data_IF_044725926264
#
_entry.id   IF_044725926264
#
_cell.length_a   1.000
_cell.length_b   1.000
_cell.length_c   1.000
_cell.angle_alpha   90.00
_cell.angle_beta   90.00
_cell.angle_gamma   90.00
#
_symmetry.space_group_name_H-M   'P 1'
#
loop_
_entity.id
_entity.type
_entity.pdbx_description
1 polymer ?
#
# COMPACT_ATOMS: atom_id res chain seq x y z
N UNK A 1 7.23 -10.62 -14.76
CA UNK A 1 7.63 -11.78 -15.01
C UNK A 1 7.67 -12.90 -15.90
N UNK A 2 6.49 -13.10 -16.35
CA UNK A 2 5.54 -14.09 -17.34
C UNK A 2 5.83 -13.78 -18.91
N UNK A 3 6.27 -14.73 -19.60
CA UNK A 3 6.74 -14.43 -20.91
C UNK A 3 5.05 -14.20 -21.71
N UNK A 4 3.95 -14.33 -21.61
CA UNK A 4 2.98 -14.18 -21.57
C UNK A 4 2.14 -14.59 -20.90
N UNK A 5 1.11 -13.73 -21.26
CA UNK A 5 -0.61 -14.09 -20.36
C UNK A 5 -0.28 -13.99 -18.91
N UNK A 6 0.67 -13.65 -18.41
CA UNK A 6 0.56 -12.71 -16.79
C UNK A 6 0.47 -14.52 -15.71
N UNK A 7 0.68 -15.28 -16.07
CA UNK A 7 0.42 -16.77 -15.56
C UNK A 7 1.60 -17.28 -16.15
N UNK A 8 2.06 -18.26 -14.82
CA UNK A 8 3.58 -18.91 -14.64
C UNK A 8 3.56 -20.09 -15.90
N UNK A 9 2.24 -20.64 -15.91
CA UNK A 9 2.21 -21.84 -17.45
C UNK A 9 2.31 -21.24 -18.72
N UNK A 10 2.21 -20.00 -19.26
CA UNK A 10 2.42 -19.13 -20.30
C UNK A 10 3.96 -19.20 -20.17
N UNK A 11 4.92 -19.57 -19.46
CA UNK A 11 6.63 -19.46 -19.24
C UNK A 11 6.83 -18.45 -18.44
N UNK A 12 8.04 -18.32 -18.16
CA UNK A 12 8.65 -17.27 -17.45
C UNK A 12 9.95 -16.50 -18.48
N UNK A 13 10.13 -15.09 -18.29
CA UNK A 13 10.48 -14.10 -19.08
C UNK A 13 12.21 -13.92 -18.35
N UNK A 14 12.95 -15.09 -18.24
CA UNK A 14 14.55 -14.88 -18.39
C UNK A 14 15.00 -13.45 -18.07
N UNK A 15 14.93 -12.80 -19.05
CA UNK A 15 15.74 -11.73 -19.04
C UNK A 15 14.76 -10.72 -17.94
N UNK A 16 13.82 -10.63 -17.68
CA UNK A 16 13.12 -9.97 -16.58
C UNK A 16 13.64 -10.76 -15.09
N UNK A 17 14.39 -11.66 -15.01
CA UNK A 17 14.92 -12.67 -13.86
C UNK A 17 15.90 -11.83 -14.13
N UNK A 18 16.86 -12.01 -14.72
CA UNK A 18 18.23 -11.35 -15.09
C UNK A 18 18.68 -9.97 -14.82
N UNK A 19 17.59 -9.17 -15.14
CA UNK A 19 17.29 -7.82 -14.60
C UNK A 19 17.37 -7.80 -13.03
N UNK A 20 16.26 -8.18 -12.42
CA UNK A 20 16.31 -8.54 -10.96
C UNK A 20 17.32 -8.99 -10.42
N UNK A 21 17.88 -9.77 -10.66
CA UNK A 21 19.13 -10.58 -10.38
C UNK A 21 20.13 -9.71 -9.88
N UNK A 22 20.41 -8.88 -11.51
CA UNK A 22 21.43 -7.59 -11.69
C UNK A 22 21.70 -6.48 -10.48
N UNK A 23 20.32 -6.16 -10.27
CA UNK A 23 19.65 -4.92 -9.31
C UNK A 23 20.09 -5.94 -8.08
N UNK A 24 19.74 -6.71 -7.09
CA UNK A 24 19.63 -7.35 -6.15
C UNK A 24 21.09 -7.47 -5.61
N UNK A 25 22.24 -7.86 -7.01
CA UNK A 25 23.04 -8.11 -6.29
C UNK A 25 24.29 -6.64 -6.28
N UNK A 26 23.70 -5.84 -7.21
CA UNK A 26 24.76 -4.43 -7.12
C UNK A 26 24.10 -3.58 -6.18
N UNK A 27 22.47 -3.95 -5.28
CA UNK A 27 22.16 -3.47 -4.22
C UNK A 27 22.83 -4.44 -2.99
N UNK A 28 23.16 -5.27 -2.64
CA UNK A 28 23.86 -6.17 -1.73
C UNK A 28 25.61 -5.45 -1.87
N UNK A 29 25.80 -5.68 -3.04
CA UNK A 29 27.28 -5.26 -3.52
C UNK A 29 27.86 -3.97 -2.30
N UNK A 30 26.91 -2.92 -2.82
CA UNK A 30 26.90 -1.71 -2.36
C UNK A 30 26.52 -1.31 -0.53
N UNK A 31 26.10 -2.84 0.08
CA UNK A 31 25.66 -2.75 1.44
C UNK A 31 24.26 -2.37 1.57
N UNK A 32 23.12 -2.28 0.34
CA UNK A 32 21.92 -1.89 0.94
C UNK A 32 20.93 -3.38 0.70
N UNK A 33 20.42 -3.17 1.97
CA UNK A 33 19.18 -4.45 2.47
C UNK A 33 17.97 -4.51 1.43
N UNK A 34 17.85 -5.22 0.24
CA UNK A 34 16.60 -5.11 -0.46
C UNK A 34 15.68 -5.42 -0.29
N UNK A 35 14.06 -4.39 0.14
CA UNK A 35 12.84 -4.46 0.87
C UNK A 35 12.10 -4.77 -0.51
N UNK A 36 11.84 -5.84 -1.27
CA UNK A 36 11.17 -6.53 -2.08
C UNK A 36 9.76 -6.08 -2.29
N UNK A 37 8.78 -5.55 -2.78
CA UNK A 37 7.53 -5.57 -3.32
C UNK A 37 7.47 -6.51 -4.12
N UNK A 38 6.19 -7.37 -4.17
CA UNK A 38 5.86 -8.31 -5.07
C UNK A 38 4.87 -7.75 -6.46
N UNK A 39 3.88 -6.67 -5.67
CA UNK A 39 2.88 -6.55 -6.23
C UNK A 39 2.21 -5.02 -5.92
N UNK A 40 2.63 -3.84 -6.88
CA UNK A 40 3.01 -2.33 -5.99
C UNK A 40 1.70 -2.08 -7.65
N UNK A 41 0.21 -2.56 -7.57
CA UNK A 41 -0.81 -2.32 -8.24
C UNK A 41 -0.19 -2.64 -9.82
N UNK A 42 0.59 -3.68 -10.49
CA UNK A 42 1.17 -3.77 -11.86
C UNK A 42 0.61 -5.30 -12.10
N UNK A 43 -0.68 -5.44 -12.06
CA UNK A 43 -1.25 -6.56 -12.52
C UNK A 43 -1.24 -6.83 -14.20
N UNK A 44 -0.93 -8.18 -14.48
CA UNK A 44 -0.95 -8.16 -15.94
C UNK A 44 -1.85 -8.18 -16.33
N UNK A 45 -2.24 -7.41 -17.59
CA UNK A 45 -3.32 -6.79 -18.57
C UNK A 45 -3.63 -8.20 -19.00
N UNK A 46 -3.53 -9.12 -19.17
CA UNK A 46 -3.70 -10.40 -19.77
C UNK A 46 -4.55 -11.38 -18.69
N UNK A 47 -4.29 -10.94 -16.93
CA UNK A 47 -5.52 -11.52 -16.20
C UNK A 47 -6.43 -10.54 -15.76
N UNK A 48 -6.49 -9.38 -15.90
CA UNK A 48 -7.43 -8.53 -16.17
C UNK A 48 -8.38 -8.99 -17.57
N UNK A 49 -8.25 -8.98 -18.60
CA UNK A 49 -8.75 -9.45 -19.81
C UNK A 49 -9.29 -11.01 -19.66
N UNK A 50 -8.44 -11.96 -18.99
CA UNK A 50 -9.12 -13.08 -19.00
C UNK A 50 -9.94 -13.70 -17.88
N UNK A 51 -9.69 -12.78 -16.81
CA UNK A 51 -11.13 -12.85 -15.95
C UNK A 51 -11.33 -11.86 -14.31
N UNK A 52 -11.18 -10.32 -15.50
CA UNK A 52 -11.52 -9.30 -14.69
C UNK A 52 -9.76 -9.06 -12.89
N UNK A 53 -9.25 -9.97 -13.36
CA UNK A 53 -8.42 -9.47 -12.20
C UNK A 53 -8.33 -10.11 -10.95
N UNK A 54 -8.27 -8.85 -10.10
CA UNK A 54 -8.66 -9.59 -8.71
C UNK A 54 -10.57 -9.12 -8.48
N UNK A 55 -11.34 -9.05 -9.41
CA UNK A 55 -12.72 -9.30 -9.01
C UNK A 55 -12.60 -10.42 -9.09
N UNK A 56 -12.13 -11.78 -9.56
CA UNK A 56 -11.89 -13.73 -9.65
C UNK A 56 -11.11 -13.68 -8.51
N UNK A 57 -11.36 -14.57 -7.82
CA UNK A 57 -10.66 -15.32 -6.78
C UNK A 57 -9.53 -15.60 -7.55
N UNK A 58 -9.62 -16.39 -8.67
CA UNK A 58 -8.28 -17.39 -9.71
C UNK A 58 -6.62 -16.47 -9.61
N UNK A 59 -7.41 -15.36 -8.83
CA UNK A 59 -6.24 -14.54 -8.95
C UNK A 59 -5.35 -14.88 -8.31
N UNK A 60 -5.52 -15.51 -6.88
CA UNK A 60 -5.41 -15.89 -6.16
C UNK A 60 -4.03 -16.99 -5.98
N UNK A 61 -4.32 -17.63 -7.17
CA UNK A 61 -3.43 -19.08 -7.08
C UNK A 61 -2.51 -18.68 -8.30
N UNK A 62 -2.81 -17.45 -9.49
CA UNK A 62 -1.93 -16.45 -10.14
C UNK A 62 -0.66 -16.21 -9.50
N UNK A 63 -1.34 -15.25 -7.89
CA UNK A 63 -0.14 -14.31 -7.61
C UNK A 63 0.65 -15.39 -6.34
N UNK A 64 0.23 -16.39 -5.98
CA UNK A 64 0.62 -17.14 -4.84
C UNK A 64 1.78 -18.04 -5.99
N UNK A 65 1.43 -18.37 -7.61
CA UNK A 65 2.49 -18.87 -8.21
C UNK A 65 3.77 -17.79 -8.66
N UNK A 66 2.88 -17.01 -9.06
CA UNK A 66 4.11 -15.67 -9.10
C UNK A 66 5.34 -15.10 -7.81
N UNK A 67 4.32 -15.43 -6.84
CA UNK A 67 5.29 -15.27 -5.63
C UNK A 67 6.09 -16.41 -5.46
N UNK A 68 6.13 -17.52 -5.53
CA UNK A 68 6.55 -18.50 -5.58
C UNK A 68 7.72 -18.58 -6.45
N UNK A 69 7.63 -18.22 -7.48
CA UNK A 69 8.58 -17.76 -8.68
C UNK A 69 9.99 -17.15 -7.55
N UNK A 70 9.10 -15.44 -7.35
CA UNK A 70 10.23 -14.46 -7.09
C UNK A 70 10.77 -15.49 -5.51
N UNK A 71 10.51 -15.96 -4.88
CA UNK A 71 10.91 -16.87 -3.82
C UNK A 71 12.11 -17.55 -4.49
N UNK A 72 11.57 -18.29 -5.44
CA UNK A 72 12.81 -19.42 -6.21
C UNK A 72 13.90 -18.64 -6.55
N UNK A 73 13.97 -17.48 -7.08
CA UNK A 73 14.68 -17.13 -7.79
C UNK A 73 15.51 -15.81 -7.08
N UNK A 74 15.42 -15.59 -5.80
CA UNK A 74 15.49 -14.14 -5.94
C UNK A 74 15.47 -14.71 -3.84
N UNK A 75 14.85 -15.55 -3.20
CA UNK A 75 15.01 -15.44 -2.01
C UNK A 75 16.19 -16.07 -1.37
N UNK A 76 17.23 -16.59 -2.02
CA UNK A 76 18.56 -17.06 -1.66
C UNK A 76 18.97 -15.90 -0.50
N UNK A 77 19.23 -14.35 -1.67
CA UNK A 77 19.45 -13.03 -1.51
C UNK A 77 18.26 -12.32 -0.76
N UNK A 78 17.50 -12.23 -0.91
CA UNK A 78 16.04 -11.37 -0.94
C UNK A 78 15.45 -12.07 0.76
N UNK A 79 15.81 -10.76 1.87
CA UNK A 79 15.16 -11.12 3.16
C UNK A 79 14.47 -10.24 3.67
N UNK A 80 13.63 -9.70 2.75
CA UNK A 80 12.07 -8.45 3.03
C UNK A 80 11.60 -8.22 1.81
N UNK A 81 10.65 -9.58 2.50
CA UNK A 81 9.25 -9.24 1.44
C UNK A 81 7.71 -8.27 1.63
N UNK A 82 8.02 -7.66 0.53
CA UNK A 82 6.15 -7.20 0.87
C UNK A 82 5.42 -7.78 -0.15
N UNK A 83 4.51 -8.38 -0.02
CA UNK A 83 3.06 -8.74 -0.86
C UNK A 83 2.99 -8.19 -1.45
N UNK A 84 1.98 -6.82 -1.23
CA UNK A 84 1.23 -6.12 -1.82
C UNK A 84 1.45 -4.87 -1.15
N UNK A 85 1.43 -3.49 -1.99
CA UNK A 85 1.47 -2.15 -1.71
C UNK A 85 0.21 -1.55 -1.40
N UNK A 86 -0.29 -0.93 -0.39
CA UNK A 86 -1.31 -0.07 -0.28
C UNK A 86 -2.65 -0.90 -0.73
N UNK A 87 -3.07 -2.17 -0.18
CA UNK A 87 -4.20 -2.52 -1.26
C UNK A 87 -5.65 -1.99 -1.20
N UNK A 88 -6.01 -0.85 -0.04
CA UNK A 88 -7.15 0.00 0.25
C UNK A 88 -6.76 1.01 -1.01
N UNK A 89 -5.67 1.75 -1.08
CA UNK A 89 -5.39 2.41 -2.73
C UNK A 89 -5.54 1.84 -4.14
N UNK A 90 -4.98 0.49 -4.28
CA UNK A 90 -5.66 -0.34 -5.28
C UNK A 90 -7.69 -0.81 -5.43
N UNK A 91 -7.72 -0.99 -4.42
CA UNK A 91 -8.95 -1.59 -4.42
C UNK A 91 -10.35 0.16 -4.78
N UNK A 92 -9.95 1.03 -3.61
CA UNK A 92 -10.74 2.25 -3.88
C UNK A 92 -10.19 3.35 -5.04
N UNK A 93 -9.19 3.07 -5.83
CA UNK A 93 -8.68 4.04 -6.49
C UNK A 93 -9.15 3.22 -8.19
N UNK A 94 -9.03 1.88 -8.16
CA UNK A 94 -9.11 0.81 -9.30
C UNK A 94 -10.95 0.82 -9.41
N UNK A 95 -11.67 0.54 -8.27
CA UNK A 95 -12.71 0.02 -8.67
C UNK A 95 -13.50 0.91 -8.17
N UNK A 96 -13.48 1.69 -6.79
CA UNK A 96 -14.36 2.72 -6.28
C UNK A 96 -14.88 4.03 -7.28
N UNK A 97 -13.44 4.68 -7.27
CA UNK A 97 -13.26 6.17 -7.74
C UNK A 97 -13.09 6.02 -9.62
N UNK A 98 -12.34 4.89 -9.65
CA UNK A 98 -12.13 4.59 -11.39
C UNK A 98 -11.03 5.73 -11.91
N UNK A 99 -9.67 6.07 -10.42
CA UNK A 99 -9.09 7.26 -11.29
C UNK A 99 -7.91 6.61 -11.23
N UNK A 100 -7.56 5.11 -10.62
CA UNK A 100 -6.55 4.50 -10.78
C UNK A 100 -6.98 2.82 -11.83
N UNK A 101 -6.13 2.23 -12.65
CA UNK A 101 -6.52 1.03 -13.57
C UNK A 101 -6.83 -0.11 -12.90
N UNK A 102 -7.95 -0.64 -12.59
CA UNK A 102 -8.49 -0.66 -14.09
C UNK A 102 -9.41 0.22 -14.65
N UNK A 103 -9.92 1.40 -13.55
CA UNK A 103 -10.57 2.53 -14.11
C UNK A 103 -12.19 1.96 -14.13
N UNK A 104 -12.40 1.14 -13.32
CA UNK A 104 -13.59 0.83 -12.92
C UNK A 104 -14.46 1.78 -11.71
N UNK A 105 -15.97 2.26 -11.96
CA UNK A 105 -16.64 3.19 -11.19
C UNK A 105 -18.05 2.58 -11.76
N UNK A 106 -19.20 2.82 -11.24
CA UNK A 106 -20.53 3.44 -11.09
C UNK A 106 -20.76 4.02 -12.28
N UNK A 107 -21.44 3.66 -13.07
CA UNK A 107 -22.47 4.95 -14.30
C UNK A 107 -22.49 5.68 -13.70
N UNK A 108 -23.48 6.22 -12.41
CA UNK A 108 -24.27 6.87 -11.40
C UNK A 108 -23.19 8.05 -11.28
N UNK A 109 -21.73 8.13 -11.35
CA UNK A 109 -20.71 8.57 -10.97
C UNK A 109 -20.26 9.70 -12.28
N UNK A 110 -20.56 9.44 -13.12
CA UNK A 110 -20.47 10.33 -14.50
C UNK A 110 -18.98 10.53 -14.74
N UNK A 111 -18.27 9.31 -14.71
CA UNK A 111 -16.75 9.36 -14.90
C UNK A 111 -16.41 8.88 -16.26
N UNK A 112 -15.42 8.96 -17.05
CA UNK A 112 -14.89 8.44 -18.04
C UNK A 112 -14.43 6.99 -17.51
N UNK A 113 -15.02 5.91 -16.83
CA UNK A 113 -14.94 4.81 -16.46
C UNK A 113 -15.34 3.64 -17.67
N UNK A 114 -14.49 2.84 -17.31
CA UNK A 114 -14.93 1.47 -18.25
C UNK A 114 -16.09 0.26 -17.61
N UNK A 115 -16.33 0.64 -16.63
CA UNK A 115 -17.83 -0.03 -16.35
C UNK A 115 -17.67 0.00 -14.61
N UNK A 116 -18.26 -0.85 -14.60
CA UNK A 116 -18.35 -1.61 -12.55
C UNK A 116 -19.26 -0.96 -11.68
N UNK A 117 -19.02 -2.01 -10.38
CA UNK A 117 -19.93 -1.74 -9.54
C UNK A 117 -19.05 -0.91 -8.37
N UNK A 118 -18.81 0.38 -7.87
CA UNK A 118 -18.36 0.96 -6.87
C UNK A 118 -18.69 0.55 -5.38
N UNK A 119 -19.98 0.39 -4.99
CA UNK A 119 -20.99 -0.16 -4.11
C UNK A 119 -20.38 -1.77 -3.53
N UNK A 120 -19.76 -2.73 -4.55
CA UNK A 120 -19.64 -4.27 -4.03
C UNK A 120 -18.20 -4.35 -4.36
N UNK A 121 -17.69 -3.86 -5.87
CA UNK A 121 -16.35 -4.56 -6.65
C UNK A 121 -15.14 -4.43 -5.99
N UNK A 122 -15.05 -2.80 -4.69
CA UNK A 122 -13.97 -2.77 -3.72
C UNK A 122 -13.86 -3.55 -2.69
N UNK A 123 -14.70 -4.38 -2.22
CA UNK A 123 -14.87 -5.20 -1.35
C UNK A 123 -14.14 -6.49 -1.86
N UNK A 124 -15.01 -6.58 -2.69
CA UNK A 124 -14.33 -7.73 -3.58
C UNK A 124 -12.97 -8.06 -3.54
N UNK A 125 -12.25 -7.41 -4.55
CA UNK A 125 -10.62 -6.68 -4.84
C UNK A 125 -10.08 -6.73 -3.84
N UNK A 126 -10.87 -6.07 -2.29
CA UNK A 126 -9.97 -6.38 -1.05
C UNK A 126 -9.76 -7.44 -0.44
N UNK A 127 -10.88 -8.54 -0.80
CA UNK A 127 -11.18 -9.54 0.08
C UNK A 127 -10.03 -10.79 -0.84
N UNK A 128 -10.11 -10.70 -2.06
CA UNK A 128 -9.05 -11.38 -2.96
C UNK A 128 -7.53 -11.01 -2.53
N UNK A 129 -7.64 -9.57 -2.22
CA UNK A 129 -6.17 -9.23 -2.59
C UNK A 129 -5.64 -9.65 -0.75
N UNK A 130 -6.62 -9.79 -0.07
CA UNK A 130 -6.34 -10.60 1.14
C UNK A 130 -6.03 -12.16 0.92
N UNK A 131 -6.71 -12.80 0.53
CA UNK A 131 -6.44 -14.52 0.48
C UNK A 131 -5.54 -14.10 -0.45
N UNK A 132 -4.48 -13.23 -1.21
CA UNK A 132 -3.99 -13.73 -2.40
C UNK A 132 -2.28 -13.19 -1.21
N UNK A 133 -2.60 -12.88 -0.68
CA UNK A 133 -1.43 -12.32 0.58
C UNK A 133 -1.17 -13.67 1.73
N UNK A 134 -2.68 -13.67 1.96
CA UNK A 134 -2.25 -15.31 2.69
C UNK A 134 -1.76 -16.30 1.92
N UNK A 135 -2.02 -16.61 0.65
CA UNK A 135 -1.53 -17.74 0.52
C UNK A 135 -0.26 -17.58 -0.24
N UNK A 136 0.60 -16.43 -0.23
CA UNK A 136 1.59 -16.01 -0.72
C UNK A 136 2.38 -16.17 0.46
N UNK A 137 2.25 -15.68 1.77
CA UNK A 137 2.53 -15.80 2.96
C UNK A 137 2.76 -16.78 3.92
N UNK A 138 1.35 -18.06 3.26
CA UNK A 138 1.75 -19.05 4.18
C UNK A 138 2.66 -20.24 3.38
N UNK A 139 2.46 -19.88 1.69
CA UNK A 139 3.58 -20.37 1.04
C UNK A 139 5.27 -20.50 1.77
N UNK A 140 5.58 -19.19 1.52
CA UNK A 140 6.77 -18.66 1.98
C UNK A 140 6.88 -19.20 3.44
N UNK A 141 6.21 -18.99 4.25
CA UNK A 141 6.07 -19.20 5.75
C UNK A 141 6.43 -21.36 5.80
N UNK A 142 5.68 -21.58 5.03
CA UNK A 142 6.11 -23.05 5.11
C UNK A 142 7.08 -23.71 4.30
N UNK A 143 7.20 -23.43 3.21
CA UNK A 143 8.28 -23.99 1.99
C UNK A 143 9.81 -23.19 2.59
N UNK A 144 9.76 -21.58 2.08
CA UNK A 144 10.61 -20.98 2.28
C UNK A 144 11.31 -20.36 3.57
N UNK A 145 10.88 -20.26 4.47
CA UNK A 145 11.80 -19.21 5.42
C UNK A 145 12.67 -19.84 6.61
N UNK A 146 12.19 -21.46 6.42
CA UNK A 146 13.51 -22.30 7.14
C UNK A 146 14.84 -22.03 6.54
N UNK A 147 14.85 -22.23 4.99
CA UNK A 147 15.75 -22.45 4.55
C UNK A 147 16.64 -20.77 4.28
N UNK A 148 15.87 -19.94 3.55
CA UNK A 148 16.12 -18.49 2.85
C UNK A 148 16.18 -17.66 4.56
N UNK A 149 15.50 -17.96 5.37
CA UNK A 149 15.53 -17.04 6.92
C UNK A 149 14.92 -15.53 6.84
N UNK A 150 14.37 -15.08 5.70
CA UNK A 150 13.43 -13.66 5.17
C UNK A 150 12.64 -13.68 6.23
N UNK A 151 11.77 -12.60 6.12
CA UNK A 151 10.64 -12.36 6.75
C UNK A 151 9.61 -11.58 5.72
N UNK A 152 8.48 -11.85 5.63
CA UNK A 152 7.52 -11.48 4.74
C UNK A 152 6.01 -10.77 5.42
N UNK A 153 5.52 -9.63 4.99
CA UNK A 153 4.73 -8.41 5.17
C UNK A 153 3.91 -7.83 4.07
N UNK A 154 3.72 -6.66 4.73
CA UNK A 154 2.39 -5.78 3.61
C UNK A 154 2.20 -4.76 4.19
N UNK A 155 2.24 -3.99 3.09
CA UNK A 155 2.18 -2.17 3.07
C UNK A 155 0.69 -2.00 3.43
N UNK A 156 0.40 -1.08 4.01
CA UNK A 156 -0.71 -0.74 4.66
C UNK A 156 -1.09 0.50 4.53
N UNK A 157 -1.40 1.61 3.44
CA UNK A 157 -2.18 2.76 3.30
C UNK A 157 -2.13 3.28 4.92
N UNK A 158 -1.87 4.47 5.40
CA UNK A 158 -3.15 5.26 6.15
C UNK A 158 -3.10 6.73 6.41
N UNK A 159 -3.56 7.27 6.76
CA UNK A 159 -3.94 8.85 7.24
C UNK A 159 -4.30 8.26 8.60
N UNK A 160 -3.29 9.63 9.22
CA UNK A 160 -4.18 9.90 11.24
C UNK A 160 -5.65 10.68 10.95
N UNK A 161 -6.64 10.30 11.71
CA UNK A 161 -8.05 10.93 11.37
C UNK A 161 -8.47 11.73 12.46
N UNK A 162 -7.93 12.69 12.73
CA UNK A 162 -8.47 13.67 13.30
C UNK A 162 -10.27 13.81 13.59
N UNK A 163 -10.64 13.74 14.60
CA UNK A 163 -12.19 14.45 15.25
C UNK A 163 -12.52 15.81 14.58
N UNK A 164 -13.10 16.50 13.84
CA UNK A 164 -13.90 17.72 13.23
C UNK A 164 -14.13 18.52 14.68
N UNK A 165 -14.37 18.05 15.60
CA UNK A 165 -14.84 18.84 16.69
C UNK A 165 -14.84 17.82 17.43
N UNK A 166 -14.95 17.91 19.20
CA UNK A 166 -15.47 17.56 20.71
C UNK A 166 -16.49 16.89 20.45
N UNK A 167 -17.51 17.24 19.89
CA UNK A 167 -18.48 16.37 19.95
C UNK A 167 -18.29 15.01 19.52
N UNK A 168 -19.41 14.43 20.10
CA UNK A 168 -19.03 12.42 20.48
C UNK A 168 -18.90 12.19 19.27
N UNK A 169 -20.17 12.78 18.47
CA UNK A 169 -20.27 12.03 16.59
C UNK A 169 -19.39 12.15 15.81
N UNK A 170 -18.28 13.30 16.06
CA UNK A 170 -17.10 12.97 15.25
C UNK A 170 -16.18 12.37 15.55
N UNK A 171 -15.84 12.16 17.08
CA UNK A 171 -14.87 10.95 17.46
C UNK A 171 -15.21 9.79 16.96
N UNK A 172 -16.81 9.69 17.06
CA UNK A 172 -16.88 8.18 16.34
C UNK A 172 -16.85 8.18 14.52
N UNK A 173 -17.01 9.09 13.95
CA UNK A 173 -16.64 9.33 12.68
C UNK A 173 -15.29 9.04 12.50
N UNK A 174 -14.24 9.53 13.20
CA UNK A 174 -13.21 9.74 13.00
C UNK A 174 -12.49 8.20 13.07
N UNK A 175 -13.27 7.41 14.12
CA UNK A 175 -12.92 5.76 14.86
C UNK A 175 -13.12 5.08 13.26
N UNK A 176 -14.30 5.54 13.00
CA UNK A 176 -15.01 5.25 11.73
C UNK A 176 -13.81 5.07 10.88
N UNK A 177 -13.73 6.53 10.10
CA UNK A 177 -12.72 6.34 9.15
C UNK A 177 -11.72 6.17 9.13
N UNK A 178 -10.78 6.11 10.31
CA UNK A 178 -10.05 4.78 10.43
C UNK A 178 -10.36 3.41 10.55
N UNK A 179 -11.31 2.88 11.25
CA UNK A 179 -11.12 1.52 10.47
C UNK A 179 -11.62 1.36 8.90
N UNK A 180 -12.45 1.92 8.12
CA UNK A 180 -12.62 1.73 7.00
C UNK A 180 -11.46 2.20 6.44
N UNK A 181 -10.11 2.68 6.73
CA UNK A 181 -9.08 2.97 6.17
C UNK A 181 -7.86 1.76 6.21
N UNK A 182 -7.46 2.15 7.40
CA UNK A 182 -6.38 1.03 8.27
C UNK A 182 -6.84 -0.49 8.78
N UNK A 183 -7.79 -0.36 9.06
CA UNK A 183 -8.59 -1.47 9.92
C UNK A 183 -8.97 -2.52 9.09
N UNK A 184 -9.48 -2.09 7.77
CA UNK A 184 -9.95 -2.92 6.55
C UNK A 184 -9.11 -3.76 6.19
N UNK A 185 -7.60 -3.69 6.40
CA UNK A 185 -6.64 -4.67 6.28
C UNK A 185 -6.39 -5.09 7.13
N UNK A 186 -5.96 -4.56 8.38
CA UNK A 186 -5.13 -4.34 9.63
C UNK A 186 -6.05 -5.86 10.45
N UNK A 187 -6.97 -5.30 10.85
CA UNK A 187 -8.01 -6.58 11.35
C UNK A 187 -8.00 -8.00 11.08
N UNK A 188 -8.31 -8.21 9.52
CA UNK A 188 -7.84 -9.29 9.18
C UNK A 188 -6.85 -9.92 9.13
N UNK A 189 -5.94 -9.00 9.50
CA UNK A 189 -4.28 -9.66 9.45
C UNK A 189 -3.90 -10.47 10.84
N UNK A 190 -4.64 -9.50 12.16
CA UNK A 190 -4.69 -9.71 13.78
C UNK A 190 -5.75 -10.86 13.93
N UNK A 191 -6.55 -10.62 13.57
CA UNK A 191 -7.86 -11.38 14.27
C UNK A 191 -8.66 -12.65 13.24
N UNK A 192 -8.48 -12.08 11.15
CA UNK A 192 -8.82 -13.77 10.93
C UNK A 192 -10.38 -12.62 10.13
N UNK A 193 -10.96 -11.10 10.73
CA UNK A 193 -12.25 -10.65 10.70
C UNK A 193 -11.89 -9.28 10.48
N UNK A 194 -13.20 -8.75 9.62
CA UNK A 194 -12.85 -7.47 9.32
C UNK A 194 -13.65 -6.59 10.82
N UNK A 195 -13.00 -5.01 10.91
CA UNK A 195 -13.61 -4.12 11.91
C UNK A 195 -15.16 -4.35 12.20
N UNK A 196 -15.50 -4.45 13.36
CA UNK A 196 -16.84 -4.28 13.26
C UNK A 196 -18.38 -3.21 12.93
N UNK A 197 -17.49 -2.21 13.01
CA UNK A 197 -17.67 -1.00 12.56
C UNK A 197 -18.17 -1.37 10.88
N UNK A 198 -17.02 -1.74 9.65
CA UNK A 198 -17.59 -2.33 8.52
C UNK A 198 -18.75 -2.58 8.54
N UNK A 199 -18.86 -4.22 9.13
CA UNK A 199 -19.45 -5.05 9.01
C UNK A 199 -20.66 -4.48 9.88
N UNK A 200 -21.12 -3.69 10.11
CA UNK A 200 -22.38 -2.69 11.19
C UNK A 200 -22.88 -1.71 9.94
N UNK A 201 -22.11 -1.26 9.36
CA UNK A 201 -22.06 0.36 8.42
C UNK A 201 -22.54 0.06 7.00
N UNK A 202 -21.34 -1.16 6.30
CA UNK A 202 -21.78 -1.36 4.66
C UNK A 202 -23.19 -1.90 4.51
N UNK A 203 -24.08 -1.28 4.59
CA UNK A 203 -25.52 -1.84 4.09
C UNK A 203 -25.71 -0.36 2.79
N UNK A 204 -26.98 -0.38 2.63
CA UNK A 204 -27.50 0.64 1.61
C UNK A 204 -27.08 2.15 1.41
N UNK A 205 -25.90 2.37 1.02
CA UNK A 205 -25.85 3.74 0.87
C UNK A 205 -25.67 4.87 1.63
N UNK A 206 -24.50 5.63 1.55
CA UNK A 206 -24.34 7.14 2.31
C UNK A 206 -23.59 8.17 1.83
N UNK A 207 -23.77 9.41 1.20
CA UNK A 207 -22.96 10.59 0.62
C UNK A 207 -21.63 11.73 1.50
N UNK A 208 -21.26 12.46 0.61
CA UNK A 208 -20.38 13.08 1.04
C UNK A 208 -20.37 14.56 1.65
N UNK A 209 -19.26 15.01 1.96
CA UNK A 209 -18.54 16.23 2.42
C UNK A 209 -17.70 17.15 2.07
N UNK A 210 -17.51 18.34 2.83
CA UNK A 210 -17.24 19.86 2.23
C UNK A 210 -15.68 19.98 2.84
N UNK A 211 -14.90 21.09 2.04
CA UNK A 211 -13.56 21.18 2.76
C UNK A 211 -13.51 22.62 3.53
N UNK A 212 -12.66 22.86 4.56
CA UNK A 212 -12.04 23.23 4.91
C UNK A 212 -10.61 23.33 5.63
N UNK A 213 -9.47 23.96 5.31
CA UNK A 213 -7.66 24.20 6.10
C UNK A 213 -7.02 23.06 5.81
N UNK A 214 -6.46 23.14 5.03
CA UNK A 214 -4.88 23.03 4.95
C UNK A 214 -3.95 23.53 4.00
N UNK A 215 -2.80 23.52 4.42
CA UNK A 215 -1.94 24.13 3.42
C UNK A 215 -1.78 23.45 2.19
N UNK A 216 -2.25 23.93 0.84
CA UNK A 216 -1.83 22.78 -0.33
C UNK A 216 -0.65 22.25 -0.80
N UNK A 217 -0.34 21.37 -0.45
CA UNK A 217 0.92 20.68 -1.45
C UNK A 217 0.36 21.08 -3.30
N UNK A 218 1.41 20.54 -3.73
CA UNK A 218 1.29 19.99 -5.41
C UNK A 218 -0.01 19.22 -5.72
N UNK A 219 -0.16 18.12 -4.55
CA UNK A 219 -1.20 17.05 -4.38
C UNK A 219 -2.29 17.85 -4.02
N UNK A 220 -3.53 18.03 -4.21
CA UNK A 220 -4.55 18.56 -3.72
C UNK A 220 -5.28 17.90 -2.31
N UNK A 221 -5.03 16.44 -2.78
CA UNK A 221 -5.47 15.71 -1.59
C UNK A 221 -4.51 15.63 -0.33
N UNK A 222 -3.29 16.15 -0.40
CA UNK A 222 -1.84 15.91 0.83
C UNK A 222 -2.05 16.96 1.31
N UNK A 223 -2.31 17.11 2.48
CA UNK A 223 -2.34 18.07 3.51
C UNK A 223 -1.35 17.85 4.57
N UNK A 224 -0.41 18.23 5.00
CA UNK A 224 0.61 18.55 6.04
C UNK A 224 0.67 18.36 7.43
N UNK A 225 0.30 16.97 8.03
CA UNK A 225 0.17 16.75 9.64
C UNK A 225 1.10 15.84 10.71
N UNK A 226 2.18 16.44 10.85
CA UNK A 226 3.24 15.50 11.02
C UNK A 226 3.60 14.76 12.56
N UNK A 227 2.37 15.48 13.34
CA UNK A 227 2.18 14.63 14.66
C UNK A 227 1.34 13.17 14.18
N UNK A 228 0.33 13.11 13.14
CA UNK A 228 -0.08 12.36 12.78
C UNK A 228 0.94 10.72 13.01
N UNK A 229 1.87 10.82 12.55
CA UNK A 229 2.72 9.63 12.17
C UNK A 229 2.81 8.85 13.66
N UNK A 230 3.08 9.92 14.57
CA UNK A 230 3.05 9.39 16.00
C UNK A 230 1.77 9.15 16.83
N UNK A 231 0.86 9.78 16.53
CA UNK A 231 -0.90 9.38 16.99
C UNK A 231 -1.11 7.83 16.03
N UNK A 232 -0.57 7.72 14.55
CA UNK A 232 -0.75 6.67 14.20
C UNK A 232 -0.14 5.08 14.98
N UNK A 233 1.16 5.19 14.65
CA UNK A 233 2.25 4.26 15.29
C UNK A 233 1.98 4.33 16.78
N UNK A 234 1.49 5.15 17.68
CA UNK A 234 0.77 4.41 18.95
C UNK A 234 -0.25 4.02 18.83
N UNK A 235 -1.01 4.02 18.15
CA UNK A 235 -2.36 3.79 18.03
C UNK A 235 -2.00 2.19 17.20
N UNK A 236 -0.85 1.68 16.62
CA UNK A 236 -0.46 0.12 16.49
C UNK A 236 -0.54 -0.47 17.68
N UNK A 237 0.45 0.26 17.91
CA UNK A 237 1.38 -0.20 19.26
C UNK A 237 0.31 -0.45 20.43
N UNK A 238 -1.03 -0.06 20.76
CA UNK A 238 -1.18 -0.22 21.67
C UNK A 238 -2.73 -1.13 21.35
N UNK A 239 -3.12 -1.12 19.98
CA UNK A 239 -4.45 -2.03 19.53
C UNK A 239 -3.94 -3.66 18.80
N UNK A 240 -2.75 -3.28 18.65
CA UNK A 240 -2.37 -4.35 17.78
C UNK A 240 -0.48 -5.36 18.51
N UNK A 241 -0.92 -5.32 19.18
CA UNK A 241 0.05 -6.40 19.69
C UNK A 241 1.64 -5.92 19.91
N UNK A 242 1.83 -4.43 19.49
CA UNK A 242 3.12 -3.65 19.67
C UNK A 242 4.44 -4.58 18.11
N UNK A 243 3.89 -4.61 16.97
CA UNK A 243 4.64 -5.38 15.81
C UNK A 243 5.48 -4.52 15.62
N UNK A 244 6.03 -5.40 14.73
CA UNK A 244 7.96 -4.63 14.10
C UNK A 244 7.23 -3.52 13.20
N UNK A 245 7.48 -2.69 13.33
CA UNK A 245 6.88 -1.15 12.15
C UNK A 245 7.99 -0.96 11.27
N UNK A 246 7.93 -0.93 10.07
CA UNK A 246 8.81 -0.32 8.98
C UNK A 246 7.73 0.78 8.69
N UNK A 247 8.02 2.35 8.13
CA UNK A 247 7.14 3.01 7.67
C UNK A 247 8.17 2.81 5.86
N UNK A 248 7.02 2.43 5.04
CA UNK A 248 7.52 1.82 3.95
C UNK A 248 7.59 3.07 3.05
N UNK A 249 6.54 3.56 3.28
CA UNK A 249 6.89 5.49 2.34
C UNK A 249 5.93 6.36 3.07
N UNK A 250 6.75 7.62 2.93
CA UNK A 250 6.54 8.71 3.91
C UNK A 250 7.39 10.10 3.29
N UNK A 251 6.06 10.73 2.46
CA UNK A 251 7.02 11.78 1.47
C UNK A 251 5.81 13.07 0.89
N UNK A 252 6.33 14.00 0.06
CA UNK A 252 5.73 15.07 -0.18
C UNK A 252 6.15 15.38 -1.68
N UNK A 253 5.06 15.68 -2.77
CA UNK A 253 5.13 16.09 -4.07
C UNK A 253 5.39 17.43 -4.44
N UNK A 254 6.21 17.70 -4.71
CA UNK A 254 5.92 19.53 -5.26
C UNK A 254 5.41 19.32 -7.45
N UNK A 255 5.10 20.64 -7.37
CA UNK A 255 4.14 20.56 -8.56
C UNK A 255 5.21 20.95 -9.77
N UNK A 256 4.98 19.90 -11.01
CA UNK A 256 6.28 19.72 -12.25
C UNK A 256 5.97 20.88 -13.00
N UNK A 257 6.88 22.04 -12.54
CA UNK A 257 7.29 22.90 -13.14
C UNK A 257 8.93 22.98 -13.99
N UNK A 258 8.31 22.82 -15.30
CA UNK A 258 9.35 22.57 -16.52
C UNK A 258 9.96 23.78 -16.48
N UNK A 259 9.74 24.82 -16.09
CA UNK A 259 10.01 25.84 -15.94
C UNK A 259 11.59 26.32 -15.38
N UNK A 260 11.28 26.02 -14.21
CA UNK A 260 12.65 25.89 -13.27
C UNK A 260 14.23 25.61 -13.90
N UNK A 261 14.98 26.40 -13.19
CA UNK A 261 16.19 25.88 -13.68
C UNK A 261 16.92 24.22 -13.14
N UNK A 262 17.42 23.37 -12.99
CA UNK A 262 17.65 22.82 -12.55
C UNK A 262 18.79 22.96 -10.80
N UNK A 263 19.21 24.33 -10.90
CA UNK A 263 19.44 24.75 -9.59
C UNK A 263 18.43 25.01 -8.73
N UNK A 264 17.23 25.47 -9.05
CA UNK A 264 15.99 25.99 -7.92
C UNK A 264 15.14 24.57 -8.20
N UNK A 265 15.11 23.66 -9.25
CA UNK A 265 14.13 22.47 -8.68
C UNK A 265 14.90 22.07 -7.49
N UNK A 266 16.43 21.75 -7.49
CA UNK A 266 17.08 21.63 -6.31
C UNK A 266 16.91 22.09 -4.80
N UNK A 267 16.13 23.17 -5.01
CA UNK A 267 15.87 23.48 -3.09
C UNK A 267 14.47 23.09 -3.01
N UNK A 268 14.67 22.13 -2.34
CA UNK A 268 13.47 21.40 -1.72
C UNK A 268 13.51 21.50 -0.58
N UNK A 269 13.72 22.47 0.13
CA UNK A 269 13.19 22.92 1.47
C UNK A 269 11.77 22.51 2.06
N UNK A 270 10.62 22.48 1.28
CA UNK A 270 9.51 21.90 1.58
C UNK A 270 9.26 20.64 2.16
N UNK A 271 10.48 19.29 1.12
CA UNK A 271 10.60 18.03 1.60
C UNK A 271 11.33 17.97 2.97
N UNK A 272 12.52 18.83 2.72
CA UNK A 272 13.23 18.95 3.95
C UNK A 272 12.27 19.05 4.99
N UNK A 273 11.61 20.31 5.23
CA UNK A 273 11.11 20.69 6.41
C UNK A 273 9.58 19.00 6.43
N UNK A 274 9.33 18.78 5.79
CA UNK A 274 8.37 17.84 5.60
C UNK A 274 8.82 16.74 6.67
N UNK A 275 10.17 15.94 5.98
CA UNK A 275 11.03 14.95 6.75
C UNK A 275 11.70 15.43 8.06
N UNK A 276 11.87 16.25 8.17
CA UNK A 276 12.70 16.75 9.52
C UNK A 276 11.44 16.50 10.60
N UNK A 277 10.46 16.96 10.54
CA UNK A 277 9.34 16.87 11.49
C UNK A 277 8.58 15.90 11.22
N UNK A 278 8.42 14.52 10.69
CA UNK A 278 7.85 13.81 10.58
C UNK A 278 9.02 12.69 11.31
N UNK A 279 9.95 13.19 11.12
CA UNK A 279 11.47 12.31 11.85
C UNK A 279 11.09 12.73 13.67
N UNK A 280 11.17 13.54 13.47
CA UNK A 280 11.31 14.03 14.99
C UNK A 280 9.92 13.53 15.84
N UNK A 281 8.39 13.54 15.44
CA UNK A 281 7.41 13.08 15.58
C UNK A 281 7.86 11.36 15.94
N UNK A 282 7.87 10.91 14.81
CA UNK A 282 8.40 9.48 14.73
C UNK A 282 9.78 8.97 15.72
N UNK A 283 11.06 9.39 16.22
CA UNK A 283 11.84 9.79 17.40
C UNK A 283 11.13 9.58 18.52
N UNK A 284 9.92 10.81 19.21
CA UNK A 284 9.58 10.60 20.35
C UNK A 284 8.51 9.36 20.14
N UNK A 285 8.06 8.81 18.89
CA UNK A 285 6.79 7.58 18.95
C UNK A 285 8.18 6.33 19.35
N UNK A 286 9.31 6.20 18.76
CA UNK A 286 10.52 4.85 19.49
C UNK A 286 10.50 5.52 20.81
N UNK A 287 10.61 6.84 21.82
CA UNK A 287 11.09 6.93 23.22
C UNK A 287 10.12 6.72 23.85
N UNK A 288 8.58 6.49 23.20
CA UNK A 288 7.57 5.94 23.90
C UNK A 288 6.80 4.19 24.01
N UNK A 289 8.11 3.89 23.05
CA UNK A 289 8.30 2.50 23.36
C UNK A 289 7.24 1.23 22.04
N UNK A 290 7.03 2.06 21.15
CA UNK A 290 7.08 1.71 19.35
C UNK A 290 8.08 0.87 18.88
N UNK A 291 7.93 -0.36 18.48
CA UNK A 291 8.92 -1.12 17.68
C UNK A 291 9.15 -0.64 16.15
N UNK A 292 10.08 0.11 16.20
CA UNK A 292 10.34 0.68 14.81
C UNK A 292 11.90 -0.26 14.63
N UNK A 293 11.80 -0.24 13.34
CA UNK A 293 13.17 -1.23 12.76
C UNK A 293 13.26 -0.32 11.17
N UNK A 294 12.25 0.77 10.51
CA UNK A 294 13.19 1.38 9.43
C UNK A 294 12.20 1.98 8.80
N UNK A 295 12.51 3.10 8.32
CA UNK A 295 11.95 4.46 7.59
C UNK A 295 12.31 4.48 6.20
N UNK A 296 11.66 4.68 5.32
CA UNK A 296 11.57 4.93 3.75
C UNK A 296 11.33 5.89 3.15
N UNK A 297 11.79 7.01 2.73
CA UNK A 297 11.50 8.28 2.31
C UNK A 297 10.57 7.44 0.79
N UNK A 298 9.95 8.12 0.63
CA UNK A 298 9.05 8.62 -1.06
C UNK A 298 9.31 9.59 -1.54
N UNK A 299 10.10 9.91 -2.60
CA UNK A 299 10.36 8.55 -3.32
C UNK A 299 12.56 8.62 -3.58
N UNK A 300 12.88 7.89 -4.01
CA UNK A 300 13.77 7.70 -4.53
C UNK A 300 14.30 9.09 -5.71
N UNK A 301 13.48 8.69 -6.23
CA UNK A 301 13.57 10.42 -7.38
C UNK A 301 12.54 10.17 -7.61
N UNK A 302 12.38 11.30 -8.71
CA UNK A 302 11.20 11.87 -9.12
C UNK A 302 10.68 10.54 -10.22
N UNK A 303 9.71 10.40 -10.03
CA UNK A 303 9.13 9.04 -10.90
C UNK A 303 7.05 9.57 -11.88
N UNK A 304 6.57 8.36 -12.00
CA UNK A 304 5.59 8.58 -12.32
C UNK A 304 4.19 8.74 -11.36
N UNK A 305 4.04 9.76 -11.15
CA UNK A 305 2.97 9.64 -9.82
C UNK A 305 1.35 9.45 -10.26
#
# INVERSE_FOLDING_TARGET
>A
MSKEGGKRSGGVNQEGIRYYNNTINELLANGIEPFVTLFHWDLPQALEDEYGGFLSPQVVDDFRDFAELCFQEFGDRVKQWITLNEPWTYSNGGYATGVLAPGQCSSWQQKHCTGGDSSTEPYLVAHHLLLAHAAAANLYKQKYQASQKGKIRITLVTRWIVPFSNEPQHHNASQRALDFMFGWFMEPLTTGDYPNSMRSLVKDRLPKFTTEQSTSTASSWLYVYPSGIRDLVLHIQRNYNNPIIYITENGVAEENNATLSLEEALVDNIRIDYHDRHLSFFQQAIKDGVNVKGYFIWSMMDNFE
#
